data_IF_066223104087
#
_entry.id   IF_066223104087
#
_cell.length_a   1.000
_cell.length_b   1.000
_cell.length_c   1.000
_cell.angle_alpha   90.00
_cell.angle_beta   90.00
_cell.angle_gamma   90.00
#
_symmetry.space_group_name_H-M   'P 1'
#
loop_
_entity.id
_entity.type
_entity.pdbx_description
1 polymer ?
#
# COMPACT_ATOMS: atom_id res chain seq x y z
N UNK A 1 64.69 -27.12 -38.61
CA UNK A 1 64.12 -28.60 -38.55
C UNK A 1 63.45 -28.03 -37.21
N UNK A 2 62.02 -27.23 -37.22
CA UNK A 2 60.41 -27.05 -37.54
C UNK A 2 60.14 -27.21 -36.64
N UNK A 3 59.24 -26.64 -35.67
CA UNK A 3 58.47 -25.59 -36.19
C UNK A 3 57.06 -24.87 -35.30
N UNK A 4 56.47 -24.12 -35.24
CA UNK A 4 55.65 -23.38 -34.37
C UNK A 4 54.92 -24.35 -33.73
N UNK A 5 54.41 -23.81 -32.84
CA UNK A 5 53.29 -23.13 -31.66
C UNK A 5 52.95 -22.46 -30.91
N UNK A 6 52.58 -21.15 -31.56
CA UNK A 6 52.04 -20.43 -30.32
C UNK A 6 50.39 -20.45 -29.87
N UNK A 7 50.45 -21.23 -28.74
CA UNK A 7 48.85 -21.50 -28.41
C UNK A 7 48.12 -20.27 -27.37
N UNK A 8 47.67 -19.20 -28.14
CA UNK A 8 46.65 -18.34 -27.19
C UNK A 8 46.25 -18.77 -26.73
N UNK A 9 45.51 -18.04 -25.07
CA UNK A 9 44.64 -18.17 -24.60
C UNK A 9 43.06 -17.78 -25.33
N UNK A 10 42.30 -18.40 -24.77
CA UNK A 10 40.99 -17.21 -24.49
C UNK A 10 40.66 -17.88 -22.54
N UNK A 11 40.60 -16.86 -22.06
CA UNK A 11 39.99 -16.53 -20.49
C UNK A 11 38.38 -16.73 -20.84
N UNK A 12 38.35 -17.56 -20.40
CA UNK A 12 36.65 -18.31 -19.87
C UNK A 12 35.98 -17.54 -18.67
N UNK A 13 36.04 -16.17 -18.56
CA UNK A 13 35.53 -15.46 -17.41
C UNK A 13 33.83 -14.98 -18.81
N UNK A 14 33.19 -15.69 -17.88
CA UNK A 14 31.96 -15.54 -17.98
C UNK A 14 31.22 -16.09 -16.81
N UNK A 15 31.36 -15.31 -15.76
CA UNK A 15 30.60 -14.95 -14.58
C UNK A 15 28.91 -14.57 -15.34
N UNK A 16 27.67 -15.28 -15.18
CA UNK A 16 26.95 -15.37 -15.43
C UNK A 16 26.15 -14.22 -14.15
N UNK A 17 26.06 -12.93 -15.43
CA UNK A 17 25.45 -11.62 -14.84
C UNK A 17 23.96 -11.83 -14.93
N UNK A 18 23.64 -11.98 -13.73
CA UNK A 18 22.14 -11.74 -13.26
C UNK A 18 21.21 -10.93 -13.75
N UNK A 19 20.45 -11.54 -15.43
CA UNK A 19 19.72 -11.29 -16.11
C UNK A 19 18.17 -11.04 -15.87
N UNK A 20 17.96 -11.31 -14.35
CA UNK A 20 16.52 -11.48 -13.49
C UNK A 20 15.91 -10.38 -13.26
N UNK A 21 16.75 -9.03 -12.70
CA UNK A 21 16.19 -7.79 -12.47
C UNK A 21 15.52 -7.26 -13.35
N UNK A 22 16.16 -6.94 -14.88
CA UNK A 22 15.50 -6.49 -16.05
C UNK A 22 13.99 -7.01 -16.32
N UNK A 23 13.79 -7.66 -16.32
CA UNK A 23 12.73 -8.87 -16.63
C UNK A 23 11.71 -8.37 -15.75
N UNK A 24 11.55 -8.93 -14.25
CA UNK A 24 10.92 -8.03 -13.53
C UNK A 24 10.93 -7.21 -13.50
N UNK A 25 11.52 -5.90 -13.24
CA UNK A 25 10.66 -4.62 -14.09
C UNK A 25 9.90 -4.03 -15.06
N UNK A 26 9.94 -4.78 -15.96
CA UNK A 26 9.32 -4.67 -17.33
C UNK A 26 7.81 -5.26 -17.07
N UNK A 27 7.96 -7.12 -16.35
CA UNK A 27 6.51 -7.00 -16.20
C UNK A 27 5.97 -6.29 -15.25
N UNK A 28 6.49 -5.69 -13.99
CA UNK A 28 6.20 -5.00 -13.43
C UNK A 28 5.23 -3.52 -14.17
N UNK A 29 6.14 -2.97 -14.74
CA UNK A 29 5.36 -1.93 -15.43
C UNK A 29 4.67 -2.03 -16.45
N UNK A 30 4.90 -3.01 -17.02
CA UNK A 30 3.41 -3.98 -17.72
C UNK A 30 1.97 -3.74 -16.93
N UNK A 31 2.41 -4.44 -15.81
CA UNK A 31 0.76 -4.47 -14.60
C UNK A 31 0.70 -3.17 -14.19
N UNK A 32 1.88 -1.90 -14.33
CA UNK A 32 1.55 -1.08 -13.64
C UNK A 32 0.62 0.02 -14.59
N UNK A 33 0.95 0.07 -15.91
CA UNK A 33 0.41 0.26 -17.29
C UNK A 33 -1.11 -0.14 -17.14
N UNK A 34 -1.25 -1.59 -17.09
CA UNK A 34 -2.68 -2.26 -16.89
C UNK A 34 -3.62 -1.87 -15.45
N UNK A 35 -2.57 -1.41 -14.32
CA UNK A 35 -3.41 -1.43 -13.33
C UNK A 35 -3.88 0.17 -13.56
N UNK A 36 -3.36 1.08 -14.34
CA UNK A 36 -3.49 2.71 -14.28
C UNK A 36 -4.48 3.17 -15.09
N UNK A 37 -4.44 2.05 -16.44
CA UNK A 37 -5.50 1.84 -17.52
C UNK A 37 -6.85 1.54 -16.69
N UNK A 38 -6.89 0.16 -15.93
CA UNK A 38 -7.92 -0.27 -15.18
C UNK A 38 -8.51 0.71 -14.31
N UNK A 39 -7.77 1.92 -13.52
CA UNK A 39 -8.13 2.64 -12.88
C UNK A 39 -8.79 3.92 -13.37
N UNK A 40 -8.52 4.61 -14.22
CA UNK A 40 -8.24 5.83 -14.95
C UNK A 40 -8.82 5.61 -16.37
N UNK A 41 -9.33 4.74 -17.26
CA UNK A 41 -10.07 4.83 -18.75
C UNK A 41 -11.41 4.57 -18.54
N UNK A 42 -12.55 5.60 -18.54
CA UNK A 42 -13.79 5.65 -18.66
C UNK A 42 -14.54 5.38 -19.79
N UNK A 43 -14.01 4.67 -20.63
CA UNK A 43 -14.15 3.88 -22.40
C UNK A 43 -14.67 2.28 -22.29
N UNK A 44 -13.74 1.53 -21.28
CA UNK A 44 -13.81 0.39 -20.67
C UNK A 44 -13.43 -0.23 -19.48
N UNK A 45 -14.58 0.53 -19.14
CA UNK A 45 -14.06 -0.09 -17.27
C UNK A 45 -14.16 -1.58 -16.75
N UNK A 46 -12.63 -1.69 -16.53
CA UNK A 46 -11.88 -3.34 -16.50
C UNK A 46 -13.40 -4.08 -15.86
N UNK A 47 -13.50 -5.63 -15.93
CA UNK A 47 -14.22 -6.24 -15.13
C UNK A 47 -13.69 -6.23 -13.73
N UNK A 48 -14.43 -6.66 -13.22
CA UNK A 48 -13.92 -6.57 -11.56
C UNK A 48 -12.87 -7.68 -10.95
N UNK A 49 -12.94 -8.65 -11.76
CA UNK A 49 -11.57 -9.81 -12.00
C UNK A 49 -10.85 -9.14 -12.54
N UNK A 50 -10.22 -8.33 -13.47
CA UNK A 50 -9.18 -8.34 -14.03
C UNK A 50 -8.95 -7.31 -13.03
N UNK A 51 -9.11 -6.50 -12.38
CA UNK A 51 -8.82 -5.64 -11.20
C UNK A 51 -7.84 -6.46 -10.07
N UNK A 52 -8.92 -6.96 -9.72
CA UNK A 52 -8.63 -8.07 -8.69
C UNK A 52 -7.38 -9.01 -9.10
N UNK A 53 -7.09 -9.50 -10.39
CA UNK A 53 -6.14 -10.27 -10.91
C UNK A 53 -4.92 -9.72 -10.97
N UNK A 54 -4.73 -8.29 -11.18
CA UNK A 54 -3.74 -7.29 -11.31
C UNK A 54 -3.43 -6.85 -10.27
N UNK A 55 -4.13 -6.57 -8.80
CA UNK A 55 -4.08 -6.64 -7.59
C UNK A 55 -3.16 -7.22 -6.74
N UNK A 56 -4.03 -9.16 -6.73
CA UNK A 56 -3.30 -10.12 -6.59
C UNK A 56 -1.49 -10.48 -7.08
N UNK A 57 -1.65 -9.56 -8.47
CA UNK A 57 -0.46 -10.19 -8.44
C UNK A 57 0.94 -9.03 -8.17
N UNK A 58 0.00 -7.82 -7.99
CA UNK A 58 0.70 -6.91 -7.45
C UNK A 58 1.63 -6.76 -5.97
N UNK A 59 0.76 -7.54 -5.56
CA UNK A 59 0.82 -8.14 -4.08
C UNK A 59 1.42 -8.89 -3.70
N UNK A 60 1.78 -10.01 -4.64
CA UNK A 60 2.31 -11.44 -4.81
C UNK A 60 4.12 -10.86 -4.95
N UNK A 61 4.17 -9.85 -6.52
CA UNK A 61 5.22 -9.64 -6.57
C UNK A 61 5.74 -8.82 -5.79
N UNK A 62 5.68 -7.36 -5.01
CA UNK A 62 6.03 -6.89 -3.97
C UNK A 62 6.08 -7.49 -2.54
N UNK A 63 5.39 -8.62 -2.42
CA UNK A 63 6.63 -9.53 -1.19
C UNK A 63 7.26 -10.27 -1.65
N UNK A 64 7.61 -11.00 -3.02
CA UNK A 64 8.43 -11.83 -3.20
C UNK A 64 9.99 -10.92 -3.72
N UNK A 65 9.80 -9.98 -3.87
CA UNK A 65 10.84 -9.08 -4.23
C UNK A 65 10.73 -7.67 -3.97
N UNK A 66 11.73 -7.14 -3.18
CA UNK A 66 11.89 -5.61 -2.44
C UNK A 66 12.64 -4.93 -3.49
N UNK A 67 13.03 -5.37 -4.58
CA UNK A 67 12.85 -4.11 -5.72
C UNK A 67 12.15 -3.66 -6.74
N UNK A 68 10.81 -4.77 -6.18
CA UNK A 68 9.30 -4.12 -7.07
C UNK A 68 8.96 -3.15 -6.26
N UNK A 69 9.00 -3.31 -4.92
CA UNK A 69 8.48 -2.00 -4.21
C UNK A 69 8.99 -0.69 -4.19
N UNK A 70 10.02 -0.48 -4.79
CA UNK A 70 11.25 0.60 -4.79
C UNK A 70 10.21 1.37 -6.18
N UNK A 71 10.68 -0.12 -6.93
CA UNK A 71 9.74 0.38 -8.73
C UNK A 71 7.83 0.76 -8.57
N UNK A 72 7.46 0.41 -7.41
CA UNK A 72 6.05 0.74 -7.64
C UNK A 72 5.84 2.10 -7.05
N UNK A 73 6.74 2.35 -6.17
CA UNK A 73 6.69 4.11 -5.46
C UNK A 73 7.38 4.81 -6.28
N UNK A 74 8.45 4.65 -7.09
CA UNK A 74 8.34 5.53 -8.29
C UNK A 74 7.58 5.54 -9.59
N UNK A 75 6.95 4.99 -10.02
CA UNK A 75 5.43 4.75 -10.40
C UNK A 75 4.27 5.07 -10.08
N UNK A 76 4.40 5.78 -8.93
CA UNK A 76 3.14 6.26 -8.24
C UNK A 76 1.94 5.26 -7.77
N UNK A 77 2.24 4.04 -7.33
CA UNK A 77 1.46 2.75 -7.38
C UNK A 77 0.42 3.19 -6.22
N UNK A 78 1.14 3.90 -5.27
CA UNK A 78 0.25 4.43 -3.43
C UNK A 78 -0.67 4.97 -3.90
N UNK A 79 -0.21 6.08 -4.77
CA UNK A 79 -1.74 7.19 -5.77
C UNK A 79 -2.66 6.59 -5.73
N UNK A 80 -2.34 5.53 -6.93
CA UNK A 80 -3.07 5.21 -7.63
C UNK A 80 -4.06 4.06 -7.17
N UNK A 81 -3.98 2.82 -5.94
CA UNK A 81 -4.40 2.24 -5.06
C UNK A 81 -5.41 2.87 -4.34
N UNK A 82 -4.79 4.31 -4.01
CA UNK A 82 -6.00 5.26 -3.14
C UNK A 82 -6.71 5.80 -3.91
N UNK A 83 -6.65 6.16 -4.78
CA UNK A 83 -7.52 6.49 -6.20
C UNK A 83 -8.49 5.84 -6.19
N UNK A 84 -8.66 4.99 -6.30
CA UNK A 84 -9.18 3.33 -6.72
C UNK A 84 -10.01 3.18 -5.67
N UNK A 85 -9.27 2.98 -4.44
CA UNK A 85 -10.08 2.57 -2.57
C UNK A 85 -11.07 3.88 -2.68
N UNK A 86 -10.84 5.34 -3.45
CA UNK A 86 -12.10 6.36 -3.15
C UNK A 86 -12.42 6.06 -4.50
N UNK A 87 -12.47 5.42 -5.20
CA UNK A 87 -14.01 5.44 -6.57
C UNK A 87 -14.62 4.65 -6.18
N UNK A 88 -15.73 5.24 -4.88
CA UNK A 88 -17.02 4.18 -4.86
C UNK A 88 -17.78 3.66 -6.31
N UNK A 89 -18.30 2.99 -6.45
CA UNK A 89 -18.94 2.75 -7.85
C UNK A 89 -20.75 3.26 -7.56
N UNK A 90 -20.67 4.12 -8.48
CA UNK A 90 -21.72 5.06 -8.92
C UNK A 90 -23.00 4.01 -8.86
N UNK A 91 -23.32 3.40 -7.93
CA UNK A 91 -24.61 2.43 -7.94
C UNK A 91 -25.78 2.60 -6.88
N UNK A 92 -26.95 3.10 -7.83
CA UNK A 92 -28.19 3.92 -7.21
C UNK A 92 -28.98 2.56 -6.74
N UNK A 93 -28.87 1.62 -6.31
CA UNK A 93 -29.18 0.54 -6.09
C UNK A 93 -28.79 -0.26 -4.83
N UNK A 94 -29.98 -0.44 -3.62
CA UNK A 94 -29.34 -1.09 -2.22
C UNK A 94 -27.92 -0.89 -1.94
N UNK A 95 -27.44 0.00 -0.98
CA UNK A 95 -26.56 0.28 -0.82
C UNK A 95 -25.80 -0.73 0.92
N UNK A 96 -26.00 -1.64 0.91
CA UNK A 96 -25.60 -2.66 1.83
C UNK A 96 -24.97 -3.69 1.56
N UNK A 97 -25.34 -4.26 -0.04
CA UNK A 97 -24.71 -5.68 -0.49
C UNK A 97 -24.04 -5.16 -1.68
N UNK A 98 -24.23 -4.00 -2.36
CA UNK A 98 -22.67 -3.66 -2.77
C UNK A 98 -21.69 -2.94 -2.33
N UNK A 99 -21.85 -2.66 -0.94
CA UNK A 99 -20.42 -2.11 -0.47
C UNK A 99 -19.55 -3.40 0.28
N UNK A 100 -20.80 -4.71 0.29
CA UNK A 100 -19.85 -5.85 1.01
C UNK A 100 -18.68 -6.21 -0.09
N UNK A 101 -19.44 -6.47 -1.22
CA UNK A 101 -18.85 -6.94 -2.67
C UNK A 101 -17.73 -5.95 -3.13
N UNK A 102 -17.69 -4.72 -2.75
CA UNK A 102 -16.58 -3.91 -3.78
C UNK A 102 -15.96 -3.83 -2.23
N UNK A 103 -15.87 -4.36 -0.92
CA UNK A 103 -15.05 -4.02 0.24
C UNK A 103 -14.30 -5.60 0.21
N UNK A 104 -14.91 -6.83 -0.21
CA UNK A 104 -14.31 -8.03 0.08
C UNK A 104 -13.31 -7.77 -1.46
N UNK A 105 -13.35 -7.11 -2.82
CA UNK A 105 -12.47 -6.76 -3.41
C UNK A 105 -11.83 -5.91 -3.76
N UNK A 106 -11.41 -5.19 -2.77
CA UNK A 106 -10.69 -3.90 -2.29
C UNK A 106 -9.16 -4.44 -1.16
N UNK A 107 -9.80 -5.86 -0.62
CA UNK A 107 -9.14 -6.06 0.66
C UNK A 107 -7.21 -6.25 0.15
N UNK A 108 -7.65 -6.60 -1.16
CA UNK A 108 -6.25 -7.09 -1.44
C UNK A 108 -5.42 -5.46 -2.24
N UNK A 109 -6.31 -4.68 -2.44
CA UNK A 109 -5.69 -3.33 -2.47
C UNK A 109 -5.28 -2.43 -1.40
N UNK A 110 -5.78 -2.71 -0.10
CA UNK A 110 -5.57 -2.22 1.55
C UNK A 110 -4.13 -3.03 2.08
N UNK A 111 -4.10 -4.40 1.35
CA UNK A 111 -2.90 -5.27 1.94
C UNK A 111 -1.16 -5.01 0.83
N UNK A 112 -1.83 -4.24 0.02
CA UNK A 112 -1.02 -4.43 -1.06
C UNK A 112 -0.58 -2.31 -0.60
N UNK A 113 -1.31 -1.42 -0.09
CA UNK A 113 -0.91 -0.29 0.74
C UNK A 113 -0.25 -0.35 1.63
N UNK A 114 -0.55 -1.48 2.47
CA UNK A 114 0.34 -1.96 3.91
C UNK A 114 1.65 -2.38 3.01
N UNK A 115 2.23 -3.11 2.24
CA UNK A 115 3.27 -3.63 1.97
C UNK A 115 4.42 -2.82 1.44
N UNK A 116 3.68 -1.84 0.67
CA UNK A 116 4.12 -0.70 -0.27
C UNK A 116 4.38 0.16 1.24
N UNK A 117 3.51 0.67 2.25
CA UNK A 117 4.19 1.44 3.53
C UNK A 117 5.19 0.92 4.44
N UNK A 118 4.85 -0.03 4.09
CA UNK A 118 5.88 -0.91 4.94
C UNK A 118 7.45 -1.55 5.05
N UNK A 119 7.56 -1.38 3.59
CA UNK A 119 8.81 -2.01 2.53
C UNK A 119 10.09 -0.83 3.20
N UNK A 120 10.32 0.38 3.24
CA UNK A 120 11.33 1.35 3.18
C UNK A 120 10.82 2.52 3.94
N UNK A 121 11.43 3.60 4.23
CA UNK A 121 11.73 4.85 4.80
C UNK A 121 11.29 5.77 3.55
N UNK A 122 11.39 5.15 2.46
CA UNK A 122 11.29 5.98 0.95
C UNK A 122 9.80 5.86 1.21
N UNK A 123 9.35 4.87 1.19
CA UNK A 123 7.95 4.20 0.73
C UNK A 123 7.36 5.11 1.80
N UNK A 124 7.72 4.94 3.19
CA UNK A 124 6.77 5.76 4.10
C UNK A 124 6.14 7.10 3.55
N UNK A 125 7.48 7.77 3.40
CA UNK A 125 7.37 8.95 3.07
C UNK A 125 6.88 9.74 1.82
N UNK A 126 6.71 8.65 0.60
CA UNK A 126 5.71 8.42 -0.42
C UNK A 126 4.54 8.42 -0.09
N UNK A 127 4.26 7.59 1.07
CA UNK A 127 2.99 7.42 1.43
C UNK A 127 2.22 8.60 2.26
N UNK A 128 3.35 9.46 3.20
CA UNK A 128 2.80 10.42 3.57
C UNK A 128 2.92 11.83 2.80
N UNK A 129 3.19 11.65 1.72
CA UNK A 129 3.09 12.84 0.81
C UNK A 129 1.73 12.76 0.56
N UNK A 130 1.12 11.64 0.34
CA UNK A 130 -0.12 11.58 0.10
C UNK A 130 -1.40 11.33 1.09
N UNK A 131 -1.04 12.08 2.43
CA UNK A 131 -1.55 12.11 3.77
C UNK A 131 -3.21 12.78 3.12
N UNK A 132 -3.64 13.48 2.83
CA UNK A 132 -4.72 13.90 2.70
C UNK A 132 -5.75 13.02 2.06
N UNK A 133 -5.24 12.31 1.14
CA UNK A 133 -5.91 11.33 -0.13
C UNK A 133 -6.29 9.71 1.11
N UNK A 134 -4.96 9.83 1.66
CA UNK A 134 -5.00 8.97 2.87
C UNK A 134 -5.64 8.53 4.02
N UNK A 135 -5.94 9.71 4.56
CA UNK A 135 -6.72 9.82 5.50
C UNK A 135 -7.91 9.94 5.53
N UNK A 136 -8.82 10.40 3.85
CA UNK A 136 -9.88 9.96 3.32
C UNK A 136 -10.02 8.95 3.31
N UNK A 137 -9.32 8.16 2.39
CA UNK A 137 -9.40 6.88 2.36
C UNK A 137 -9.54 5.71 3.25
N UNK A 138 -8.70 5.56 4.09
CA UNK A 138 -8.35 5.02 5.54
C UNK A 138 -9.19 5.19 6.38
N UNK A 139 -10.06 6.81 6.92
CA UNK A 139 -11.03 6.96 7.50
C UNK A 139 -12.38 6.51 7.15
N UNK A 140 -12.71 5.96 5.20
CA UNK A 140 -13.68 5.21 4.77
C UNK A 140 -14.21 4.19 5.19
N UNK A 141 -12.93 3.72 5.05
CA UNK A 141 -12.64 2.01 5.45
C UNK A 141 -13.27 1.59 7.20
N UNK A 142 -12.17 2.71 7.69
CA UNK A 142 -12.24 1.91 9.01
C UNK A 142 -13.49 1.63 9.65
N UNK A 143 -14.23 0.93 10.05
CA UNK A 143 -15.36 0.24 10.31
C UNK A 143 -16.17 -0.44 9.38
N UNK A 144 -16.29 -0.28 7.80
CA UNK A 144 -17.09 -0.75 6.86
C UNK A 144 -17.10 -1.85 6.72
N UNK A 145 -15.82 -2.76 6.89
CA UNK A 145 -15.28 -3.65 5.50
C UNK A 145 -15.27 -4.78 6.10
N UNK A 146 -14.32 -5.41 6.94
CA UNK A 146 -13.85 -6.72 7.42
C UNK A 146 -13.34 -6.59 8.35
N UNK A 147 -13.38 -7.55 9.60
CA UNK A 147 -12.22 -7.71 10.73
C UNK A 147 -10.69 -7.71 10.21
N UNK A 148 -10.40 -8.15 8.89
CA UNK A 148 -9.43 -8.03 8.25
C UNK A 148 -8.79 -6.80 7.95
N UNK A 149 -9.67 -5.88 6.58
CA UNK A 149 -9.48 -4.67 6.22
C UNK A 149 -9.08 -3.36 7.53
N UNK A 150 -9.97 -3.64 8.69
CA UNK A 150 -10.04 -2.98 9.80
C UNK A 150 -8.57 -2.90 10.41
N UNK A 151 -8.05 -4.21 10.95
CA UNK A 151 -6.87 -4.39 11.31
C UNK A 151 -5.40 -3.68 10.54
N UNK A 152 -5.94 -4.38 9.14
CA UNK A 152 -4.88 -3.54 7.99
C UNK A 152 -4.68 -1.91 8.08
N UNK A 153 -6.02 -1.42 8.14
CA UNK A 153 -5.64 -0.03 8.21
C UNK A 153 -4.95 0.75 9.50
N UNK A 154 -5.91 0.32 10.63
CA UNK A 154 -4.97 0.33 11.88
C UNK A 154 -3.47 0.32 11.97
N UNK A 155 -3.04 -1.11 11.17
CA UNK A 155 -1.49 -1.23 11.21
C UNK A 155 -1.02 -0.11 10.12
N UNK A 156 -1.62 0.25 8.91
CA UNK A 156 -1.03 1.26 8.19
C UNK A 156 -0.79 2.70 8.87
N UNK A 157 -1.87 3.31 9.59
CA UNK A 157 -2.24 4.09 10.34
C UNK A 157 -1.10 4.03 11.56
N UNK A 158 -0.94 3.32 12.29
CA UNK A 158 0.43 2.96 13.22
C UNK A 158 1.64 3.06 12.57
N UNK A 159 1.98 2.44 11.88
CA UNK A 159 2.94 2.91 11.13
C UNK A 159 3.83 4.46 10.67
N UNK A 160 2.78 5.06 9.96
CA UNK A 160 2.81 6.14 9.35
C UNK A 160 3.30 7.12 10.79
N UNK A 161 1.99 7.13 11.81
CA UNK A 161 2.39 7.67 12.89
C UNK A 161 3.07 7.47 13.63
N UNK A 162 3.67 6.32 13.70
CA UNK A 162 4.94 5.96 14.45
C UNK A 162 6.46 6.81 13.69
N UNK A 163 6.29 6.90 12.64
CA UNK A 163 7.75 7.46 11.95
C UNK A 163 8.05 8.66 12.47
N UNK A 164 9.66 8.49 12.50
CA UNK A 164 10.22 9.63 13.68
C UNK A 164 9.90 10.87 12.77
N UNK A 165 9.51 11.06 11.39
CA UNK A 165 9.62 12.33 10.39
C UNK A 165 8.86 13.63 10.58
N UNK A 166 9.17 14.76 10.47
CA UNK A 166 7.93 16.31 10.37
C UNK A 166 6.55 15.74 9.70
N UNK A 167 6.44 14.97 8.34
CA UNK A 167 5.39 14.88 8.00
C UNK A 167 4.75 13.94 8.59
N UNK A 168 5.25 12.72 9.27
CA UNK A 168 4.31 12.17 10.44
C UNK A 168 3.94 12.58 11.44
N UNK A 169 4.53 14.07 12.18
CA UNK A 169 3.84 14.68 12.66
C UNK A 169 2.68 15.57 12.37
N UNK A 170 2.65 15.99 11.19
CA UNK A 170 1.57 16.20 10.66
C UNK A 170 0.19 15.71 10.38
N UNK A 171 0.65 14.27 9.53
CA UNK A 171 0.21 13.29 9.46
C UNK A 171 -0.78 12.85 10.80
N UNK A 172 -0.36 12.89 11.88
CA UNK A 172 -0.71 12.74 12.95
C UNK A 172 -1.77 13.49 13.70
N UNK A 173 -1.39 15.15 13.24
CA UNK A 173 -2.45 15.89 13.63
C UNK A 173 -3.48 15.80 12.69
N UNK A 174 -3.09 15.70 11.92
CA UNK A 174 -4.50 15.65 11.03
C UNK A 174 -5.23 14.69 10.87
N UNK A 175 -5.10 13.40 11.60
CA UNK A 175 -5.98 12.37 11.96
C UNK A 175 -6.26 12.39 12.97
N UNK A 176 -6.20 13.09 13.63
CA UNK A 176 -6.34 13.28 15.01
C UNK A 176 -7.50 14.70 15.10
N UNK A 177 -7.50 15.52 14.19
CA UNK A 177 -8.61 16.23 13.68
C UNK A 177 -9.54 15.83 12.94
N UNK A 178 -9.84 14.40 12.70
CA UNK A 178 -10.90 13.52 11.70
C UNK A 178 -11.79 12.58 12.68
N UNK A 179 -12.67 11.80 12.24
CA UNK A 179 -13.37 11.09 12.66
C UNK A 179 -12.62 9.91 13.10
N UNK A 180 -11.02 9.47 12.46
CA UNK A 180 -10.27 8.42 12.83
C UNK A 180 -10.69 7.89 14.35
N UNK A 181 -10.36 9.28 15.37
CA UNK A 181 -10.19 8.59 16.75
C UNK A 181 -11.45 8.38 17.35
N UNK A 182 -12.15 8.47 17.14
CA UNK A 182 -14.02 8.18 17.47
C UNK A 182 -14.11 6.88 17.17
N UNK A 183 -13.90 6.89 16.00
CA UNK A 183 -13.70 5.01 15.04
C UNK A 183 -13.08 4.33 15.90
N UNK A 184 -11.74 4.36 16.15
CA UNK A 184 -11.22 3.60 16.86
C UNK A 184 -11.54 3.33 18.04
N UNK A 185 -12.23 4.26 18.85
CA UNK A 185 -13.02 4.06 20.13
C UNK A 185 -13.96 2.70 19.80
N UNK A 186 -15.03 3.34 18.80
CA UNK A 186 -15.67 2.41 18.57
C UNK A 186 -15.18 0.48 18.27
N UNK A 187 -13.77 0.45 17.90
CA UNK A 187 -13.39 -0.77 17.67
C UNK A 187 -13.20 -1.51 19.06
N UNK A 188 -12.63 -0.06 20.15
CA UNK A 188 -12.42 -1.17 21.12
C UNK A 188 -13.37 -1.59 21.49
N UNK A 189 -14.47 -1.24 21.75
CA UNK A 189 -16.05 -1.65 22.39
C UNK A 189 -16.43 -2.71 21.40
N UNK A 190 -16.47 -2.94 20.08
CA UNK A 190 -17.39 -3.67 19.26
C UNK A 190 -16.45 -4.83 18.61
N UNK A 191 -14.75 -4.77 18.56
CA UNK A 191 -14.09 -5.47 17.92
C UNK A 191 -14.33 -7.17 18.54
N UNK A 192 -14.33 -7.76 18.22
CA UNK A 192 -14.16 -9.33 18.71
C UNK A 192 -12.38 -10.03 18.62
N UNK A 193 -11.99 -9.43 17.33
CA UNK A 193 -10.32 -9.52 17.91
C UNK A 193 -9.37 -8.22 18.29
N UNK A 194 -9.23 -9.27 19.88
CA UNK A 194 -8.34 -8.49 21.16
C UNK A 194 -7.02 -7.98 20.30
N UNK A 195 -5.95 -8.74 19.41
CA UNK A 195 -5.04 -7.94 18.44
C UNK A 195 -5.25 -6.72 17.94
N UNK A 196 -6.97 -6.19 17.15
CA UNK A 196 -7.57 -5.24 16.97
C UNK A 196 -7.22 -4.56 17.77
N UNK A 197 -8.40 -4.76 18.65
CA UNK A 197 -8.48 -3.67 19.77
C UNK A 197 -6.89 -3.18 20.47
N UNK A 198 -5.62 -4.39 20.97
CA UNK A 198 -5.07 -3.50 21.14
C UNK A 198 -3.75 -2.70 20.13
N UNK A 199 -3.91 -2.88 19.04
CA UNK A 199 -3.01 -2.12 17.92
C UNK A 199 -4.36 -0.69 17.94
N UNK A 200 -5.95 -0.71 17.95
CA UNK A 200 -6.56 0.51 18.31
C UNK A 200 -5.85 1.28 19.33
N UNK A 201 -5.87 0.44 20.41
CA UNK A 201 -5.30 1.42 21.77
C UNK A 201 -3.90 2.01 21.56
N UNK A 202 -3.37 1.25 20.81
CA UNK A 202 -1.70 1.32 20.54
C UNK A 202 -1.47 3.10 20.04
N UNK A 203 -2.32 2.93 18.83
CA UNK A 203 -2.75 3.69 17.58
C UNK A 203 -3.25 4.98 18.52
N UNK A 204 -4.21 4.89 19.44
CA UNK A 204 -4.73 5.94 20.15
C UNK A 204 -3.64 6.89 20.85
N UNK A 205 -3.28 6.30 22.11
CA UNK A 205 -2.01 6.45 22.71
C UNK A 205 -0.53 7.20 21.74
N UNK A 206 -0.68 6.74 20.50
CA UNK A 206 0.72 7.52 19.86
C UNK A 206 0.30 8.75 19.21
N UNK A 207 -1.46 9.04 19.37
CA UNK A 207 -1.90 9.85 18.71
C UNK A 207 -1.76 11.01 19.71
N UNK A 208 -2.48 10.37 20.82
CA UNK A 208 -2.77 11.43 22.24
C UNK A 208 -1.12 11.77 22.35
N UNK A 209 0.41 11.38 22.48
CA UNK A 209 1.41 11.47 22.67
C UNK A 209 1.94 12.57 22.14
N UNK A 210 1.71 11.90 20.61
CA UNK A 210 2.22 12.95 19.45
C UNK A 210 1.57 14.57 19.78
N UNK A 211 0.09 14.86 20.09
CA UNK A 211 -0.41 15.53 19.95
C UNK A 211 0.33 16.43 21.22
N UNK A 212 0.29 15.89 22.72
CA UNK A 212 1.06 16.38 23.75
C UNK A 212 2.37 17.59 23.20
N UNK A 213 3.20 16.79 22.73
CA UNK A 213 4.38 17.43 22.44
C UNK A 213 4.19 18.30 21.46
N UNK A 214 3.39 18.66 20.71
CA UNK A 214 2.85 20.20 19.79
C UNK A 214 2.67 21.40 21.03
N UNK A 215 2.11 20.86 21.71
CA UNK A 215 1.26 21.70 22.87
C UNK A 215 2.65 22.63 24.07
N UNK A 216 4.14 21.38 23.85
CA UNK A 216 5.08 21.99 24.64
C UNK A 216 5.80 23.12 24.08
N UNK A 217 6.12 24.26 24.36
CA UNK A 217 6.60 24.94 23.42
C UNK A 217 8.21 24.95 23.61
#
# INVERSE_FOLDING_TARGET
MDDDAEVTFPQNETSPSHSSDARDGNNVLELLRALAISTFNSQDQPKSDERECLLKALYALCISSPGVVDLCISEGVIETVLRMLNSHPHSQSSASDDMATWMMENEKAIALLQVLTSSSRDSLTATLNQSSLLITTLGKILLRVSETCTDLVITILTMLCRHPSAAALAFCQAVSGTAIPSKLVIVLQVSSNDTTKQKAGTLLRVLGQRNKKLEQP
#
